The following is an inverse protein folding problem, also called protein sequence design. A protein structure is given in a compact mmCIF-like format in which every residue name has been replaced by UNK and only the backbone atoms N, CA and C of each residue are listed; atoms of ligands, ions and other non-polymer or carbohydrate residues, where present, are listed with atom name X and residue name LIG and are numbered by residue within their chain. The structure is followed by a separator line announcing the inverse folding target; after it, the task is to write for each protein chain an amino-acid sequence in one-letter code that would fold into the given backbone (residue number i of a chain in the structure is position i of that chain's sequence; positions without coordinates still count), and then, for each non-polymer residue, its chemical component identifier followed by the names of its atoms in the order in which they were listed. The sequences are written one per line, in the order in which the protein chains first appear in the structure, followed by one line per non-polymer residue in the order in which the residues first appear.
data_IF_240870050769
#
_entry.id   IF_240870050769
#
_cell.length_a   1.000
_cell.length_b   1.000
_cell.length_c   1.000
_cell.angle_alpha   90.00
_cell.angle_beta   90.00
_cell.angle_gamma   90.00
#
_symmetry.space_group_name_H-M   'P 1'
#
loop_
_entity.id
_entity.type
_entity.pdbx_description
1 polymer ?
#
# COMPACT_ATOMS: atom_id res chain seq x y z
N UNK A 1 30.62 -5.15 -32.73
CA UNK A 1 29.45 -5.80 -31.82
C UNK A 1 28.49 -5.40 -32.62
N UNK A 2 27.13 -6.48 -32.80
CA UNK A 2 25.93 -6.33 -33.71
C UNK A 2 25.16 -5.29 -33.24
N UNK A 3 24.71 -4.62 -34.52
CA UNK A 3 23.68 -3.02 -33.81
C UNK A 3 22.27 -3.48 -34.05
N UNK A 4 21.87 -4.31 -32.41
CA UNK A 4 20.56 -5.20 -32.27
C UNK A 4 19.31 -4.19 -32.69
N UNK A 5 18.59 -4.19 -34.08
CA UNK A 5 17.71 -3.18 -34.21
C UNK A 5 16.26 -3.40 -33.36
N UNK A 6 16.20 -2.11 -32.51
CA UNK A 6 14.98 -2.59 -31.51
C UNK A 6 13.66 -2.75 -32.53
N UNK A 7 13.08 -3.32 -32.13
CA UNK A 7 11.17 -3.10 -32.78
C UNK A 7 11.04 -1.54 -32.83
N UNK A 8 10.19 -1.33 -33.85
CA UNK A 8 9.78 0.19 -33.91
C UNK A 8 8.87 0.52 -32.81
N UNK A 9 8.14 -0.54 -32.10
CA UNK A 9 7.26 -0.13 -30.83
C UNK A 9 7.86 -0.02 -29.79
N UNK A 10 8.88 -0.36 -29.74
CA UNK A 10 10.20 -0.21 -28.25
C UNK A 10 10.56 0.84 -28.69
N UNK A 11 10.58 1.99 -29.54
CA UNK A 11 11.33 3.16 -29.83
C UNK A 11 10.17 4.27 -28.65
N UNK A 12 10.91 5.08 -27.87
CA UNK A 12 10.07 5.63 -26.74
C UNK A 12 9.83 6.94 -27.88
N UNK A 13 8.47 7.58 -28.31
CA UNK A 13 8.70 8.77 -29.28
C UNK A 13 7.27 9.70 -28.49
N UNK A 14 6.64 9.57 -27.32
CA UNK A 14 5.83 10.31 -26.38
C UNK A 14 6.82 10.68 -25.68
N UNK A 15 6.73 12.88 -25.37
CA UNK A 15 6.92 13.17 -24.37
C UNK A 15 5.83 13.57 -23.41
N UNK A 16 5.69 13.39 -21.59
CA UNK A 16 5.34 13.37 -20.65
C UNK A 16 5.93 14.47 -20.01
N UNK A 17 5.49 15.91 -20.45
CA UNK A 17 5.91 16.81 -19.47
C UNK A 17 5.37 16.98 -18.16
N UNK A 18 6.21 17.37 -16.82
CA UNK A 18 5.78 17.80 -15.51
C UNK A 18 6.25 18.70 -15.12
N UNK A 19 5.73 19.66 -14.42
CA UNK A 19 5.95 20.92 -13.17
C UNK A 19 6.83 20.23 -12.11
N UNK A 20 8.15 21.07 -11.87
CA UNK A 20 8.89 20.55 -10.77
C UNK A 20 9.05 21.95 -10.27
N UNK A 21 9.15 22.26 -8.70
CA UNK A 21 9.75 23.20 -8.14
C UNK A 21 10.93 23.05 -8.07
N UNK A 22 11.69 24.07 -7.77
CA UNK A 22 13.46 23.79 -7.92
C UNK A 22 14.04 22.93 -6.84
N UNK A 23 13.27 22.63 -5.61
CA UNK A 23 13.46 21.40 -4.74
C UNK A 23 13.37 20.19 -5.19
N UNK A 24 12.03 20.00 -6.03
CA UNK A 24 11.57 18.77 -6.62
C UNK A 24 12.40 18.31 -7.86
N UNK A 25 13.08 19.20 -8.32
CA UNK A 25 14.35 18.75 -9.53
C UNK A 25 15.60 18.75 -8.86
N UNK A 26 15.91 19.51 -7.71
CA UNK A 26 16.90 18.98 -7.41
C UNK A 26 16.82 17.56 -6.62
N UNK A 27 16.12 17.30 -5.93
CA UNK A 27 15.78 16.12 -5.16
C UNK A 27 15.63 14.95 -6.18
N UNK A 28 15.31 15.33 -7.10
CA UNK A 28 15.23 13.95 -8.51
C UNK A 28 16.37 13.67 -9.33
N UNK A 29 18.00 14.84 -9.24
CA UNK A 29 18.94 14.97 -9.87
C UNK A 29 19.59 13.81 -8.68
N UNK A 30 19.75 14.45 -7.46
CA UNK A 30 20.14 13.53 -6.34
C UNK A 30 20.00 12.26 -6.40
N UNK A 31 18.46 11.90 -6.44
CA UNK A 31 18.01 10.79 -6.50
C UNK A 31 18.54 9.53 -7.59
N UNK A 32 18.51 10.48 -9.30
CA UNK A 32 18.89 10.11 -10.39
C UNK A 32 20.39 9.29 -9.89
N UNK A 33 21.51 10.31 -9.44
CA UNK A 33 22.80 10.17 -9.50
C UNK A 33 22.85 8.79 -8.57
N UNK A 34 21.96 8.87 -7.53
CA UNK A 34 22.38 8.19 -6.52
C UNK A 34 22.01 6.55 -6.91
N UNK A 35 21.33 6.63 -7.62
CA UNK A 35 20.63 5.13 -8.81
C UNK A 35 21.73 4.73 -10.11
N UNK A 36 22.01 5.45 -10.43
CA UNK A 36 23.08 5.56 -11.40
C UNK A 36 22.19 5.67 -12.41
N UNK A 37 21.17 6.36 -12.53
CA UNK A 37 21.18 6.54 -14.16
C UNK A 37 20.09 7.75 -14.90
N UNK A 38 19.35 7.97 -15.60
CA UNK A 38 18.79 9.38 -16.00
C UNK A 38 17.84 9.91 -15.01
N UNK A 39 17.30 10.76 -14.71
CA UNK A 39 16.37 11.49 -14.23
C UNK A 39 15.12 10.80 -14.85
N UNK A 40 15.09 10.86 -16.24
CA UNK A 40 13.85 10.24 -16.97
C UNK A 40 13.54 9.25 -16.81
N UNK A 41 15.01 8.11 -16.72
CA UNK A 41 14.68 6.39 -16.51
C UNK A 41 14.22 6.67 -15.17
N UNK A 42 15.10 7.36 -14.33
CA UNK A 42 14.23 7.12 -13.25
C UNK A 42 12.71 6.58 -12.84
N UNK A 43 12.59 8.08 -13.21
CA UNK A 43 10.90 8.43 -13.26
C UNK A 43 10.31 7.40 -13.81
N UNK A 44 10.74 6.76 -15.34
CA UNK A 44 9.98 5.60 -15.62
C UNK A 44 9.80 4.56 -15.30
N UNK A 45 11.05 4.15 -14.79
CA UNK A 45 11.15 2.80 -13.63
C UNK A 45 10.06 3.18 -12.64
N UNK A 46 10.18 4.67 -11.63
CA UNK A 46 9.32 4.68 -10.60
C UNK A 46 7.76 4.65 -10.81
N UNK A 47 7.58 5.35 -12.20
CA UNK A 47 5.92 5.15 -13.06
C UNK A 47 5.56 4.29 -13.44
N UNK A 48 6.23 3.50 -14.01
CA UNK A 48 5.45 2.54 -14.50
C UNK A 48 6.44 1.32 -14.62
N UNK A 49 7.19 0.71 -14.11
CA UNK A 49 7.63 -0.41 -13.32
C UNK A 49 7.64 -0.95 -11.98
N UNK A 50 7.20 0.02 -10.89
CA UNK A 50 6.32 0.00 -9.50
C UNK A 50 5.57 -0.58 -9.42
N UNK A 51 4.90 -1.59 -8.89
CA UNK A 51 3.59 -1.51 -8.61
C UNK A 51 2.78 -0.54 -8.03
N UNK A 52 1.87 0.20 -8.36
CA UNK A 52 1.13 1.12 -7.48
C UNK A 52 0.81 0.53 -6.19
N UNK A 53 0.90 1.50 -4.91
CA UNK A 53 0.81 1.58 -4.02
C UNK A 53 -0.93 0.99 -4.33
N UNK A 54 -1.30 -0.85 -3.61
CA UNK A 54 -2.84 -1.49 -4.03
C UNK A 54 -3.91 -0.26 -3.18
N UNK A 55 -4.43 0.16 -4.17
CA UNK A 55 -5.85 0.92 -3.29
C UNK A 55 -6.25 -0.11 -1.87
N UNK A 56 -6.23 0.93 -1.19
CA UNK A 56 -6.60 0.61 0.43
C UNK A 56 -7.89 -0.03 -0.33
N UNK A 57 -8.70 -1.22 -0.04
CA UNK A 57 -10.46 -1.34 -0.29
C UNK A 57 -10.90 -0.23 1.09
N UNK A 58 -12.14 0.13 0.55
CA UNK A 58 -12.85 0.51 0.98
C UNK A 58 -13.14 -0.17 3.02
N UNK A 59 -13.11 -1.33 2.36
CA UNK A 59 -12.97 -1.99 3.97
C UNK A 59 -11.32 -1.99 4.70
N UNK A 60 -10.52 -2.02 4.17
CA UNK A 60 -9.29 -2.32 4.73
C UNK A 60 -9.49 -1.15 5.05
N UNK A 61 -9.79 0.36 4.41
CA UNK A 61 -9.60 1.75 5.71
C UNK A 61 -10.35 1.68 7.08
N UNK A 62 -11.61 1.22 6.74
CA UNK A 62 -12.56 1.10 7.30
C UNK A 62 -12.14 0.26 8.79
N UNK A 63 -11.84 -0.86 8.64
CA UNK A 63 -11.21 -1.85 9.52
C UNK A 63 -10.06 -1.15 10.09
N UNK A 64 -9.37 -0.53 9.42
CA UNK A 64 -8.12 0.38 9.86
C UNK A 64 -8.51 1.43 11.24
N UNK A 65 -9.77 1.99 10.98
CA UNK A 65 -10.02 2.87 11.78
C UNK A 65 -10.71 2.52 12.88
N UNK A 66 -11.48 1.05 12.73
CA UNK A 66 -12.28 0.78 13.94
C UNK A 66 -11.20 0.19 14.47
N UNK A 67 -10.13 -0.63 14.07
CA UNK A 67 -8.89 -1.38 15.00
C UNK A 67 -8.58 0.10 16.12
N UNK A 68 -8.35 1.35 15.15
CA UNK A 68 -7.55 2.37 16.05
C UNK A 68 -8.75 2.76 16.95
N UNK A 69 -9.80 2.41 16.77
CA UNK A 69 -10.83 2.98 18.05
C UNK A 69 -10.77 2.04 19.08
N UNK A 70 -10.75 0.90 18.68
CA UNK A 70 -10.37 -0.39 19.25
C UNK A 70 -9.32 -0.19 20.39
N UNK A 71 -7.89 0.04 19.74
CA UNK A 71 -6.86 0.18 20.77
C UNK A 71 -7.38 1.81 21.45
N UNK A 72 -7.59 2.83 21.47
CA UNK A 72 -7.80 3.84 21.86
C UNK A 72 -8.84 2.87 23.61
N UNK A 73 -9.90 2.38 23.05
CA UNK A 73 -11.40 1.91 23.97
C UNK A 73 -10.16 1.27 24.98
N UNK A 74 -9.33 0.29 24.51
CA UNK A 74 -8.56 -0.78 25.72
C UNK A 74 -7.57 0.08 26.28
N UNK A 75 -6.90 1.21 25.96
CA UNK A 75 -6.09 2.27 26.51
C UNK A 75 -6.80 3.00 27.22
N UNK A 76 -7.60 3.46 27.44
CA UNK A 76 -8.74 4.26 28.51
C UNK A 76 -9.16 3.02 29.59
N UNK A 77 -9.58 1.66 29.46
CA UNK A 77 -9.78 1.20 30.12
C UNK A 77 -8.49 0.54 30.86
N UNK A 78 -7.07 0.26 30.12
CA UNK A 78 -5.64 0.05 31.24
C UNK A 78 -5.64 0.96 31.88
N UNK A 79 -6.14 2.18 31.95
CA UNK A 79 -5.43 3.40 32.09
C UNK A 79 -6.37 3.86 33.80
N UNK A 80 -8.01 3.52 33.43
CA UNK A 80 -9.16 3.35 34.92
C UNK A 80 -8.31 2.47 35.11
N UNK A 81 -8.42 1.55 35.08
CA UNK A 81 -7.70 -0.16 35.84
C UNK A 81 -7.00 0.12 36.84
N UNK A 82 -5.77 0.74 36.08
CA UNK A 82 -4.41 1.07 36.55
C UNK A 82 -4.52 2.34 37.45
N UNK A 83 -5.42 3.20 37.50
CA UNK A 83 -5.56 4.34 38.25
C UNK A 83 -6.67 3.82 39.52
N UNK A 84 -7.50 3.21 39.47
CA UNK A 84 -8.47 2.29 40.48
C UNK A 84 -7.39 1.84 40.98
N UNK A 85 -6.26 0.88 40.95
CA UNK A 85 -5.27 -0.28 41.78
C UNK A 85 -4.91 0.68 42.55
N UNK A 86 -4.34 1.69 41.80
CA UNK A 86 -3.11 2.52 42.41
C UNK A 86 -3.77 3.48 43.93
N UNK A 87 -5.22 3.78 43.45
CA UNK A 87 -6.18 4.75 44.96
C UNK A 87 -6.54 3.26 45.57
N UNK A 88 -6.22 1.76 45.64
CA UNK A 88 -6.50 1.16 46.51
C UNK A 88 -8.16 0.89 46.46
N UNK A 89 -9.01 1.03 44.92
CA UNK A 89 -9.92 0.93 44.75
C UNK A 89 -9.64 -0.35 43.39
N UNK A 90 -11.46 -0.90 43.67
CA UNK A 90 -11.53 -1.69 42.82
C UNK A 90 -11.70 -1.40 41.73
N UNK A 91 -10.75 -2.13 40.67
CA UNK A 91 -10.89 -1.54 38.83
C UNK A 91 -12.52 -1.59 38.56
N UNK A 92 -12.93 -0.80 37.83
CA UNK A 92 -14.20 -0.39 37.30
C UNK A 92 -14.03 -1.29 35.88
N UNK A 93 -13.20 -2.38 35.97
CA UNK A 93 -13.78 -2.55 34.16
C UNK A 93 -15.01 -3.75 34.13
N UNK A 94 -15.82 -2.96 33.51
CA UNK A 94 -16.93 -3.71 33.39
C UNK A 94 -16.82 -4.69 32.30
N UNK A 95 -17.47 -6.45 32.90
CA UNK A 95 -16.65 -7.48 32.05
C UNK A 95 -17.67 -7.41 30.69
N UNK A 96 -18.41 -6.55 30.56
CA UNK A 96 -19.61 -6.52 29.19
C UNK A 96 -18.55 -5.58 28.18
N UNK A 97 -17.96 -4.33 28.21
CA UNK A 97 -16.88 -4.00 27.37
C UNK A 97 -16.00 -4.82 26.63
N UNK A 98 -15.38 -5.94 27.70
CA UNK A 98 -14.49 -6.73 27.84
C UNK A 98 -14.89 -7.92 26.66
N UNK A 99 -16.24 -8.29 26.68
CA UNK A 99 -16.42 -9.18 25.48
C UNK A 99 -17.35 -8.55 24.69
N UNK A 100 -17.57 -7.80 24.35
CA UNK A 100 -18.20 -6.90 23.35
C UNK A 100 -16.82 -6.48 22.62
N UNK A 101 -15.59 -6.16 23.04
CA UNK A 101 -14.48 -5.44 22.78
C UNK A 101 -13.72 -7.56 21.96
N UNK A 102 -13.89 -8.45 22.33
CA UNK A 102 -13.39 -9.77 22.14
C UNK A 102 -14.00 -9.87 20.53
N UNK A 103 -15.48 -9.86 20.80
CA UNK A 103 -16.44 -10.24 19.51
C UNK A 103 -15.77 -9.34 18.55
N UNK A 104 -15.60 -8.23 18.90
CA UNK A 104 -15.15 -7.35 17.52
C UNK A 104 -13.56 -7.77 17.42
N UNK A 105 -12.90 -7.98 17.84
CA UNK A 105 -11.34 -8.93 17.73
C UNK A 105 -11.37 -9.73 16.46
N UNK A 106 -12.88 -10.88 17.30
CA UNK A 106 -13.01 -11.93 16.49
C UNK A 106 -13.70 -11.66 14.95
N UNK A 107 -14.51 -10.74 14.96
CA UNK A 107 -14.79 -10.53 13.73
C UNK A 107 -14.10 -10.19 12.60
N UNK A 108 -13.17 -8.81 13.13
CA UNK A 108 -12.41 -8.17 12.62
C UNK A 108 -11.23 -9.22 12.05
N UNK A 109 -10.93 -10.42 12.37
CA UNK A 109 -9.99 -11.89 12.35
C UNK A 109 -10.72 -12.48 11.28
N UNK A 110 -11.60 -12.97 11.40
CA UNK A 110 -12.62 -13.48 10.54
C UNK A 110 -12.53 -12.43 8.90
N UNK A 111 -13.01 -11.49 9.20
CA UNK A 111 -13.05 -10.74 7.63
C UNK A 111 -11.85 -10.56 6.82
N UNK A 112 -10.43 -10.22 7.81
CA UNK A 112 -8.98 -10.35 6.96
C UNK A 112 -8.96 -12.14 6.66
N UNK A 113 -9.29 -12.86 7.35
CA UNK A 113 -9.02 -14.23 6.84
C UNK A 113 -9.85 -14.58 5.28
N UNK A 114 -11.21 -13.85 5.04
CA UNK A 114 -11.98 -14.17 4.22
C UNK A 114 -11.25 -13.36 2.87
N UNK A 115 -10.36 -12.39 2.66
CA UNK A 115 -9.94 -11.43 2.09
C UNK A 115 -8.57 -12.43 1.34
N UNK A 116 -8.01 -12.98 1.95
CA UNK A 116 -6.71 -13.88 1.44
C UNK A 116 -6.97 -15.18 0.44
N UNK A 117 -8.01 -15.09 -0.44
CA UNK A 117 -8.21 -16.32 -1.23
C UNK A 117 -8.58 -15.69 -2.64
N UNK A 118 -8.71 -14.74 -2.80
CA UNK A 118 -9.00 -14.53 -4.49
C UNK A 118 -7.80 -13.69 -5.02
N UNK A 119 -6.39 -14.18 -4.98
CA UNK A 119 -5.44 -13.77 -5.91
C UNK A 119 -4.78 -14.55 -7.26
N UNK A 120 -5.25 -15.99 -7.00
CA UNK A 120 -4.73 -17.15 -8.17
C UNK A 120 -5.65 -17.36 -9.70
N UNK A 121 -4.66 -17.14 -10.63
CA UNK A 121 -4.43 -17.25 -11.93
C UNK A 121 -5.62 -16.80 -12.80
N UNK A 122 -5.35 -15.81 -13.73
CA UNK A 122 -5.86 -15.98 -15.05
C UNK A 122 -5.05 -14.95 -15.91
N UNK A 123 -3.70 -14.83 -16.49
CA UNK A 123 -3.48 -14.20 -17.27
C UNK A 123 -3.68 -14.49 -18.87
N UNK A 124 -4.89 -14.27 -19.16
CA UNK A 124 -4.72 -14.07 -20.73
C UNK A 124 -4.22 -13.27 -21.57
N UNK A 125 -3.08 -13.06 -21.73
CA UNK A 125 -2.21 -12.58 -22.93
C UNK A 125 -2.93 -13.34 -24.06
N UNK A 126 -3.89 -12.61 -24.77
CA UNK A 126 -4.16 -12.97 -26.53
C UNK A 126 -3.21 -11.89 -26.99
N UNK A 127 -1.58 -12.30 -27.34
CA UNK A 127 -0.76 -11.47 -27.87
C UNK A 127 -0.87 -12.13 -29.61
N UNK A 128 -1.62 -11.56 -30.75
CA UNK A 128 -1.83 -11.63 -32.07
C UNK A 128 -0.60 -10.88 -32.42
N UNK A 129 0.27 -11.77 -32.74
CA UNK A 129 1.65 -11.14 -33.69
C UNK A 129 1.35 -10.98 -35.13
N UNK A 130 1.31 -10.17 -35.66
CA UNK A 130 1.24 -9.76 -36.96
C UNK A 130 2.54 -9.52 -37.99
N UNK A 131 2.70 -10.39 -38.06
CA UNK A 131 4.58 -10.29 -39.13
C UNK A 131 3.57 -10.54 -40.61
N UNK A 132 4.00 -9.47 -41.30
CA UNK A 132 3.93 -9.86 -42.70
C UNK A 132 5.39 -9.93 -43.00
N UNK A 133 5.33 -10.69 -43.47
CA UNK A 133 6.43 -11.43 -44.41
C UNK A 133 6.19 -11.30 -45.99
N UNK A 134 5.95 -10.29 -46.97
CA UNK A 134 6.67 -10.49 -47.95
C UNK A 134 7.20 -8.84 -48.34
#
# INVERSE_FOLDING_TARGET
MANRKQSKALVRKHIFPVRLSDIELDLLRIKSLDAGMSASELMRRNALMRPLPKRLSKISLQTYWELGQIGNNLNQLVKATNTAILMGRTPPAKPELLRELLELLHQCRRDIASDDVDDEDSEEEESDDDWEAD
#
